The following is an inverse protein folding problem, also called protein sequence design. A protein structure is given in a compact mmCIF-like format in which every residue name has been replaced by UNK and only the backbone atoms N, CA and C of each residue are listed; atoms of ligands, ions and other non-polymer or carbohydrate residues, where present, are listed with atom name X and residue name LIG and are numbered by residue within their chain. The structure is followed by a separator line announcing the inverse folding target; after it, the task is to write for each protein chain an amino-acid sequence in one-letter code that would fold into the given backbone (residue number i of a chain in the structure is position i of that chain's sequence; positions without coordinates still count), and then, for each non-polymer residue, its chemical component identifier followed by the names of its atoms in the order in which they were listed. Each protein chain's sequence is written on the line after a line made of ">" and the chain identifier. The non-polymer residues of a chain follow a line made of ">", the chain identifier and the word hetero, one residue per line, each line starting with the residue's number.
data_IF_208565975894
#
_entry.id   IF_208565975894
#
_cell.length_a   1.000
_cell.length_b   1.000
_cell.length_c   1.000
_cell.angle_alpha   90.00
_cell.angle_beta   90.00
_cell.angle_gamma   90.00
#
_symmetry.space_group_name_H-M   'P 1'
#
loop_
_entity.id
_entity.type
_entity.pdbx_description
1 polymer ?
#
# COMPACT_ATOMS: atom_id res chain seq x y z
N UNK A 1 -30.25 -16.88 -33.94
CA UNK A 1 -30.66 -16.29 -32.54
C UNK A 1 -29.15 -16.23 -32.20
N UNK A 2 -28.58 -15.17 -31.07
CA UNK A 2 -27.62 -14.49 -30.86
C UNK A 2 -27.10 -15.29 -29.58
N UNK A 3 -25.74 -15.74 -29.52
CA UNK A 3 -25.12 -16.18 -28.11
C UNK A 3 -24.68 -15.08 -27.44
N UNK A 4 -25.21 -14.31 -26.64
CA UNK A 4 -24.57 -13.24 -25.74
C UNK A 4 -23.31 -13.74 -24.39
N UNK A 5 -22.59 -14.12 -25.32
CA UNK A 5 -21.11 -14.30 -24.07
C UNK A 5 -20.84 -12.90 -23.71
N UNK A 6 -21.78 -12.69 -22.17
CA UNK A 6 -21.51 -11.70 -21.37
C UNK A 6 -19.75 -12.07 -20.68
N UNK A 7 -19.05 -11.49 -21.16
CA UNK A 7 -17.56 -10.90 -20.79
C UNK A 7 -17.75 -10.46 -19.41
N UNK A 8 -17.77 -10.68 -17.87
CA UNK A 8 -18.30 -9.77 -16.81
C UNK A 8 -16.89 -8.89 -17.22
N UNK A 9 -17.04 -7.05 -17.13
CA UNK A 9 -16.09 -5.91 -17.33
C UNK A 9 -14.74 -7.02 -16.06
N UNK A 10 -13.73 -7.11 -16.23
CA UNK A 10 -12.40 -6.94 -15.36
C UNK A 10 -12.35 -6.10 -14.64
N UNK A 11 -13.26 -5.00 -14.89
CA UNK A 11 -13.12 -3.72 -14.22
C UNK A 11 -13.62 -3.98 -12.47
N UNK A 12 -14.55 -4.96 -12.36
CA UNK A 12 -15.15 -5.27 -10.93
C UNK A 12 -14.77 -6.20 -9.95
N UNK A 13 -13.40 -6.94 -10.49
CA UNK A 13 -12.69 -7.80 -9.78
C UNK A 13 -11.16 -6.87 -9.41
N UNK A 14 -10.85 -5.95 -9.91
CA UNK A 14 -9.77 -4.89 -9.66
C UNK A 14 -10.26 -4.15 -8.05
N UNK A 15 -11.66 -3.88 -8.52
CA UNK A 15 -12.15 -2.86 -7.31
C UNK A 15 -12.26 -3.76 -6.35
N UNK A 16 -11.83 -5.42 -5.73
CA UNK A 16 -12.50 -6.03 -4.90
C UNK A 16 -10.98 -6.07 -4.27
N UNK A 17 -9.90 -5.61 -4.65
CA UNK A 17 -8.36 -5.48 -4.33
C UNK A 17 -8.45 -5.02 -3.47
N UNK A 18 -9.00 -3.42 -3.83
CA UNK A 18 -9.02 -2.29 -2.83
C UNK A 18 -9.48 -2.20 -1.11
N UNK A 19 -10.63 -3.56 -1.14
CA UNK A 19 -11.19 -3.50 0.10
C UNK A 19 -10.49 -4.05 0.82
N UNK A 20 -9.12 -5.00 0.46
CA UNK A 20 -8.14 -5.76 1.73
C UNK A 20 -7.01 -5.22 2.29
N UNK A 21 -6.90 -3.94 1.33
CA UNK A 21 -5.75 -2.92 1.83
C UNK A 21 -5.24 -1.95 3.38
N UNK A 22 -6.78 -2.10 3.91
CA UNK A 22 -6.79 -1.23 4.93
C UNK A 22 -6.85 -1.92 6.37
N UNK A 23 -6.51 -3.21 5.77
CA UNK A 23 -6.33 -4.11 7.81
C UNK A 23 -5.08 -4.80 7.92
N UNK A 24 -3.97 -3.77 8.38
CA UNK A 24 -3.09 -4.54 9.05
C UNK A 24 -2.50 -3.01 9.69
N UNK A 25 -2.82 -2.39 10.65
CA UNK A 25 -2.22 -0.98 11.43
C UNK A 25 -3.07 -0.37 12.76
N UNK A 26 -2.33 -1.27 13.66
CA UNK A 26 -2.27 -1.32 15.03
C UNK A 26 -3.63 -1.74 16.19
N UNK A 27 -3.03 -2.41 16.89
CA UNK A 27 -4.28 -2.62 17.88
C UNK A 27 -4.01 -4.16 18.78
N UNK A 28 -3.36 -4.41 19.77
CA UNK A 28 -3.94 -5.45 20.69
C UNK A 28 -5.26 -6.19 20.76
N UNK A 29 -5.24 -7.33 20.85
CA UNK A 29 -6.20 -7.82 21.95
C UNK A 29 -6.34 -9.13 21.74
N UNK A 30 -5.85 -9.95 22.81
CA UNK A 30 -6.17 -11.42 23.55
C UNK A 30 -6.95 -11.62 24.22
N UNK A 31 -8.35 -13.01 23.63
CA UNK A 31 -8.89 -13.47 24.37
C UNK A 31 -10.64 -13.25 24.58
N UNK A 32 -11.35 -14.14 24.53
CA UNK A 32 -12.82 -14.38 25.00
C UNK A 32 -14.16 -13.92 24.44
N UNK A 33 -15.02 -14.60 23.57
CA UNK A 33 -16.06 -14.75 23.60
C UNK A 33 -17.70 -13.76 23.46
N UNK A 34 -17.82 -13.89 21.92
CA UNK A 34 -19.46 -13.56 22.02
C UNK A 34 -19.52 -12.36 21.09
N UNK A 35 -20.53 -12.61 20.33
CA UNK A 35 -20.95 -12.04 19.01
C UNK A 35 -20.49 -11.16 18.21
N UNK A 36 -20.87 -11.40 17.29
CA UNK A 36 -20.85 -11.08 15.80
C UNK A 36 -21.43 -9.21 16.01
N UNK A 37 -20.34 -8.25 15.50
CA UNK A 37 -20.83 -7.11 15.56
C UNK A 37 -20.04 -6.67 14.23
N UNK A 38 -20.22 -6.51 13.28
CA UNK A 38 -19.99 -6.37 11.42
C UNK A 38 -19.87 -4.54 12.16
N UNK A 39 -18.70 -4.51 11.83
CA UNK A 39 -18.22 -3.10 12.18
C UNK A 39 -19.43 -1.81 11.15
N UNK A 40 -19.95 -1.30 11.58
CA UNK A 40 -20.55 -0.48 10.59
C UNK A 40 -19.53 0.84 10.63
N UNK A 41 -19.93 1.40 9.10
CA UNK A 41 -19.46 2.84 8.07
C UNK A 41 -19.10 3.46 8.97
N UNK A 42 -19.49 4.00 10.16
CA UNK A 42 -19.29 5.11 11.15
C UNK A 42 -17.62 5.04 11.38
N UNK A 43 -16.78 4.00 11.34
CA UNK A 43 -15.53 4.66 11.85
C UNK A 43 -14.65 5.21 10.91
N UNK A 44 -15.04 4.98 9.60
CA UNK A 44 -13.96 5.56 8.16
C UNK A 44 -14.02 7.14 8.33
N UNK A 45 -14.95 7.81 8.93
CA UNK A 45 -14.79 8.84 8.52
C UNK A 45 -14.70 10.03 10.38
N UNK A 46 -14.33 9.12 11.66
CA UNK A 46 -14.04 9.50 12.27
C UNK A 46 -12.06 9.46 12.28
N UNK A 47 -12.02 8.14 11.56
CA UNK A 47 -10.33 7.97 11.36
C UNK A 47 -9.33 8.91 10.56
N UNK A 48 -10.34 9.32 9.52
CA UNK A 48 -9.43 10.58 8.22
C UNK A 48 -9.81 11.46 8.69
N UNK A 49 -10.57 12.18 10.06
CA UNK A 49 -10.78 13.42 10.82
C UNK A 49 -9.63 13.57 11.62
N UNK A 50 -9.46 12.03 12.23
CA UNK A 50 -7.98 11.72 13.18
C UNK A 50 -7.30 11.98 12.71
N UNK A 51 -6.70 11.46 11.57
CA UNK A 51 -5.03 11.86 10.73
C UNK A 51 -4.99 13.23 10.02
N UNK A 52 -6.09 13.83 9.88
CA UNK A 52 -5.95 15.34 9.46
C UNK A 52 -5.68 15.94 10.76
N UNK A 53 -6.46 15.75 12.00
CA UNK A 53 -5.60 16.54 12.69
C UNK A 53 -4.67 16.51 13.22
N UNK A 54 -3.85 14.91 13.30
CA UNK A 54 -2.63 14.73 13.31
C UNK A 54 -1.32 15.44 12.28
N UNK A 55 -1.63 15.38 11.27
CA UNK A 55 -1.16 15.70 9.82
C UNK A 55 -1.30 17.40 10.51
N UNK A 56 -1.55 18.08 10.73
CA UNK A 56 -2.29 19.81 10.38
C UNK A 56 -1.16 19.77 11.88
N UNK A 57 -1.31 18.98 13.21
CA UNK A 57 -0.50 19.08 14.53
C UNK A 57 1.16 19.31 13.46
N UNK A 58 1.74 17.66 13.10
CA UNK A 58 3.11 17.64 12.56
C UNK A 58 3.70 18.53 11.62
N UNK A 59 2.34 19.49 11.27
CA UNK A 59 2.92 20.54 10.14
C UNK A 59 3.39 21.75 10.68
N UNK A 60 2.28 22.23 11.89
CA UNK A 60 3.07 23.10 12.87
C UNK A 60 4.63 22.68 13.28
N UNK A 61 4.87 21.35 13.84
CA UNK A 61 5.81 21.19 14.53
C UNK A 61 7.18 21.48 13.43
N UNK A 62 6.83 20.91 11.82
CA UNK A 62 8.16 20.88 10.72
C UNK A 62 8.35 21.98 10.46
N UNK A 63 6.98 23.39 10.61
CA UNK A 63 7.01 24.37 10.18
C UNK A 63 8.40 25.39 11.42
N UNK A 64 8.04 24.58 12.59
CA UNK A 64 9.49 25.39 13.65
C UNK A 64 10.69 24.63 13.48
N UNK A 65 10.79 23.61 12.93
CA UNK A 65 12.05 22.52 12.74
C UNK A 65 12.11 22.10 11.45
N UNK A 66 12.62 22.55 10.80
CA UNK A 66 11.97 21.73 9.26
C UNK A 66 13.43 21.16 9.06
N UNK A 67 14.47 21.59 9.42
CA UNK A 67 15.59 20.30 9.20
C UNK A 67 15.53 19.41 9.81
N UNK A 68 14.87 19.01 11.42
CA UNK A 68 14.31 17.64 11.87
C UNK A 68 14.13 16.54 11.39
N UNK A 69 14.60 16.04 10.62
CA UNK A 69 14.28 14.79 10.03
C UNK A 69 13.77 13.74 11.04
N UNK A 70 13.35 13.22 11.68
CA UNK A 70 12.59 12.83 12.45
C UNK A 70 11.38 13.09 12.45
N UNK A 71 11.08 14.26 12.88
CA UNK A 71 9.58 14.83 12.52
C UNK A 71 9.48 15.15 10.86
N UNK A 72 10.23 15.23 10.12
CA UNK A 72 10.23 15.12 8.59
C UNK A 72 9.17 13.57 8.48
N UNK A 73 10.22 12.96 8.82
CA UNK A 73 9.63 11.38 8.41
C UNK A 73 8.25 11.20 9.06
N UNK A 74 8.02 11.56 10.62
CA UNK A 74 6.76 12.00 11.51
C UNK A 74 5.71 12.09 10.04
N UNK A 75 5.92 13.13 9.83
CA UNK A 75 5.10 13.74 9.06
C UNK A 75 4.76 13.09 7.54
N UNK A 76 5.72 12.73 6.87
CA UNK A 76 5.74 11.41 5.82
C UNK A 76 4.48 10.69 5.93
N UNK A 77 4.63 9.94 7.07
CA UNK A 77 4.23 9.03 7.68
C UNK A 77 2.66 9.35 7.75
N UNK A 78 2.33 10.53 8.67
CA UNK A 78 0.83 10.59 9.16
C UNK A 78 0.25 11.11 7.44
N UNK A 79 1.37 11.66 7.01
CA UNK A 79 0.64 11.83 5.15
C UNK A 79 0.01 11.31 4.43
N UNK A 80 1.06 9.54 4.65
CA UNK A 80 0.64 8.27 4.27
C UNK A 80 -0.63 7.58 4.73
N UNK A 81 -0.51 7.89 5.80
CA UNK A 81 -2.03 7.30 6.74
C UNK A 81 -3.06 7.97 6.40
N UNK A 82 -2.64 9.22 6.45
CA UNK A 82 -4.47 10.04 5.83
C UNK A 82 -4.94 9.64 4.14
N UNK A 83 -3.77 9.40 3.59
CA UNK A 83 -3.80 9.26 2.28
C UNK A 83 -4.50 7.65 2.46
N UNK A 84 -4.16 6.60 2.85
CA UNK A 84 -4.76 5.49 3.11
C UNK A 84 -6.09 5.43 3.56
N UNK A 85 -6.33 5.90 3.96
CA UNK A 85 -7.85 5.99 4.81
C UNK A 85 -8.69 6.92 3.99
N UNK A 86 -8.06 7.69 3.55
CA UNK A 86 -8.88 8.73 2.22
C UNK A 86 -9.09 7.96 1.04
N UNK A 87 -8.31 7.08 0.50
CA UNK A 87 -8.51 6.53 -0.91
C UNK A 87 -10.30 6.16 -1.41
N UNK A 88 -10.90 5.96 -0.29
CA UNK A 88 -12.33 5.68 -0.67
C UNK A 88 -13.56 6.73 -0.30
N UNK A 89 -12.86 7.54 0.48
CA UNK A 89 -13.57 8.73 1.12
C UNK A 89 -13.10 10.51 0.27
N UNK A 90 -12.15 10.25 -0.41
CA UNK A 90 -11.83 11.49 -1.07
C UNK A 90 -10.45 11.17 -2.27
N UNK A 91 -10.71 10.54 -3.06
CA UNK A 91 -9.14 10.15 -3.75
C UNK A 91 -8.31 10.99 -4.09
N UNK A 92 -8.85 12.07 -4.09
CA UNK A 92 -8.02 13.18 -4.76
C UNK A 92 -7.23 13.58 -3.83
N UNK A 93 -8.00 13.91 -2.84
CA UNK A 93 -7.19 14.60 -1.41
C UNK A 93 -6.05 13.58 -1.61
N UNK A 94 -6.26 12.35 -1.40
CA UNK A 94 -5.53 11.15 -1.05
C UNK A 94 -4.26 11.11 -1.84
N UNK A 95 -4.72 10.93 -3.40
CA UNK A 95 -3.56 11.11 -4.10
C UNK A 95 -2.65 12.62 -3.99
N UNK A 96 -2.79 13.69 -3.48
CA UNK A 96 -2.07 14.64 -2.77
C UNK A 96 -1.69 14.54 -1.86
N UNK A 97 -2.27 14.09 -0.65
CA UNK A 97 -1.56 13.32 0.49
C UNK A 97 -0.61 12.72 0.01
N UNK A 98 -0.47 11.53 -0.51
CA UNK A 98 0.51 10.81 -1.12
C UNK A 98 2.03 11.64 -1.40
N UNK A 99 1.00 12.39 -2.39
CA UNK A 99 2.71 13.40 -2.95
C UNK A 99 3.25 14.12 -2.10
N UNK A 100 2.93 14.20 -0.74
CA UNK A 100 3.54 14.89 0.09
C UNK A 100 3.81 13.87 0.71
N UNK A 101 3.33 13.30 1.53
CA UNK A 101 4.66 11.99 2.16
C UNK A 101 5.77 11.90 1.19
N UNK A 102 5.61 11.33 -0.04
CA UNK A 102 6.99 11.40 -1.18
C UNK A 102 7.72 12.49 -0.61
N UNK A 103 7.30 13.33 -0.72
CA UNK A 103 8.11 14.86 -0.50
C UNK A 103 9.06 14.86 0.43
N UNK A 104 8.48 14.40 2.02
CA UNK A 104 9.07 14.46 2.96
C UNK A 104 10.01 13.28 3.22
N UNK A 105 9.42 11.94 2.50
CA UNK A 105 10.14 10.44 2.43
C UNK A 105 11.66 10.95 1.45
N UNK A 106 11.21 11.72 0.52
CA UNK A 106 12.64 12.16 0.24
C UNK A 106 14.19 12.66 0.76
N UNK A 107 12.87 13.63 1.44
CA UNK A 107 14.38 14.68 2.27
C UNK A 107 14.59 13.69 3.78
N UNK A 108 13.98 13.01 3.99
CA UNK A 108 14.44 11.63 4.81
C UNK A 108 15.83 10.96 4.27
N UNK A 109 15.62 10.30 2.96
CA UNK A 109 16.17 9.65 2.49
C UNK A 109 17.54 10.10 1.46
N UNK A 110 17.42 11.49 1.26
CA UNK A 110 18.85 12.29 1.31
C UNK A 110 19.57 12.48 2.01
N UNK A 111 19.35 12.46 3.54
CA UNK A 111 20.10 12.61 4.88
C UNK A 111 20.50 10.91 5.50
N UNK A 112 19.82 10.12 5.48
CA UNK A 112 19.71 8.38 5.78
C UNK A 112 19.36 7.47 4.83
N UNK A 113 19.87 6.34 4.35
CA UNK A 113 19.45 5.01 3.91
C UNK A 113 18.11 4.69 4.77
N UNK A 114 17.38 4.28 4.63
CA UNK A 114 16.24 3.54 5.52
C UNK A 114 15.07 2.89 4.96
N UNK A 115 15.44 1.73 4.54
CA UNK A 115 14.82 0.79 3.93
C UNK A 115 13.47 0.71 3.81
N UNK A 116 12.73 1.12 5.32
CA UNK A 116 11.23 0.91 5.00
C UNK A 116 10.61 2.11 4.74
N UNK A 117 11.16 3.45 5.32
CA UNK A 117 10.68 4.49 4.38
C UNK A 117 11.42 4.78 2.89
N UNK A 118 12.12 3.79 2.14
CA UNK A 118 12.19 3.98 0.90
C UNK A 118 11.16 2.73 -0.09
N UNK A 119 10.46 1.60 1.18
CA UNK A 119 9.51 1.08 0.94
C UNK A 119 8.03 2.33 0.71
N UNK A 120 7.77 2.68 1.94
CA UNK A 120 6.65 3.53 1.87
C UNK A 120 6.58 4.53 0.81
N UNK A 121 7.92 5.07 0.42
CA UNK A 121 8.03 6.11 -0.55
C UNK A 121 7.44 5.14 -2.12
N UNK A 122 7.79 3.93 -2.26
CA UNK A 122 7.56 3.34 -3.32
C UNK A 122 5.96 3.54 -3.29
N UNK A 123 5.53 2.85 -1.94
CA UNK A 123 3.98 2.48 -2.09
C UNK A 123 2.77 3.75 -2.30
N UNK A 124 3.52 5.33 -1.61
CA UNK A 124 3.09 6.49 -1.62
C UNK A 124 3.10 6.95 -3.49
N UNK A 125 4.38 6.65 -3.94
CA UNK A 125 4.57 6.74 -5.35
C UNK A 125 3.43 5.73 -6.31
N UNK A 126 3.16 4.43 -5.87
CA UNK A 126 2.15 3.63 -6.34
C UNK A 126 0.97 4.72 -6.65
N UNK A 127 0.33 4.63 -5.29
CA UNK A 127 -0.86 5.02 -5.05
C UNK A 127 -1.07 6.57 -5.71
N UNK A 128 0.10 7.29 -5.92
CA UNK A 128 -0.46 8.63 -6.29
C UNK A 128 -0.13 8.91 -7.99
N UNK A 129 0.10 7.41 -8.40
CA UNK A 129 0.43 7.36 -10.02
C UNK A 129 1.60 7.76 -10.51
N UNK A 130 2.72 7.75 -9.60
CA UNK A 130 4.11 7.97 -9.96
C UNK A 130 4.63 6.83 -10.15
N UNK A 131 3.98 5.79 -11.42
CA UNK A 131 4.77 4.36 -11.60
C UNK A 131 6.10 4.49 -11.56
N UNK A 132 6.64 5.52 -12.33
CA UNK A 132 8.16 5.25 -12.47
C UNK A 132 8.86 5.69 -11.49
N UNK A 133 8.71 6.55 -10.11
CA UNK A 133 9.28 6.58 -9.25
C UNK A 133 8.99 4.98 -8.22
N UNK A 134 7.71 4.42 -8.19
CA UNK A 134 7.34 3.49 -7.30
C UNK A 134 8.13 2.01 -8.43
N UNK A 135 8.40 1.98 -9.22
CA UNK A 135 9.26 0.65 -9.31
C UNK A 135 10.49 0.44 -9.35
N UNK A 136 10.94 2.30 -9.60
CA UNK A 136 12.63 2.43 -9.04
C UNK A 136 13.02 2.10 -7.88
N UNK A 137 12.23 2.53 -6.66
CA UNK A 137 12.01 2.40 -5.28
C UNK A 137 11.76 1.39 -4.79
N UNK A 138 11.05 0.17 -5.38
CA UNK A 138 10.76 -1.01 -5.04
C UNK A 138 11.96 -1.42 -5.55
N UNK A 139 12.64 -1.59 -6.72
CA UNK A 139 13.60 -2.30 -7.17
C UNK A 139 14.95 -1.79 -6.41
N UNK A 140 15.16 -0.48 -5.97
CA UNK A 140 16.05 -0.39 -4.93
C UNK A 140 16.03 -0.86 -3.80
N UNK A 141 14.88 -0.93 -3.21
CA UNK A 141 14.60 -1.42 -1.46
C UNK A 141 14.75 -3.31 -1.56
N UNK A 142 14.52 -3.86 -2.60
CA UNK A 142 14.97 -5.10 -3.00
C UNK A 142 16.30 -5.13 -3.60
N UNK A 143 17.28 -4.37 -3.93
CA UNK A 143 18.52 -4.67 -4.32
C UNK A 143 19.12 -4.08 -2.96
N UNK A 144 18.64 -3.35 -2.02
CA UNK A 144 19.23 -3.24 -0.82
C UNK A 144 19.29 -4.08 0.17
N UNK A 145 17.86 -5.07 0.10
CA UNK A 145 17.56 -6.30 1.10
C UNK A 145 16.28 -7.13 0.53
N UNK A 146 16.81 -8.28 -0.32
CA UNK A 146 16.14 -8.84 -1.56
C UNK A 146 15.38 -9.72 -0.94
N UNK A 147 15.45 -9.87 0.70
CA UNK A 147 14.28 -10.44 1.21
C UNK A 147 13.25 -9.47 2.03
N UNK A 148 13.26 -8.65 1.93
CA UNK A 148 12.14 -7.61 2.28
C UNK A 148 10.76 -7.88 2.03
N UNK A 149 10.15 -8.36 3.19
CA UNK A 149 8.97 -9.25 2.92
C UNK A 149 7.54 -7.85 1.93
N UNK A 150 7.93 -6.77 2.97
CA UNK A 150 7.26 -5.64 3.03
C UNK A 150 6.95 -5.33 1.25
N UNK A 151 8.58 -4.81 1.13
CA UNK A 151 9.06 -4.08 -0.32
C UNK A 151 8.28 -5.70 -1.42
N UNK A 152 8.39 -6.79 -1.24
CA UNK A 152 8.30 -7.80 -1.92
C UNK A 152 6.83 -7.96 -2.56
N UNK A 153 5.79 -8.33 -1.23
CA UNK A 153 4.97 -7.97 -1.56
C UNK A 153 4.09 -6.30 -2.20
N UNK A 154 4.54 -5.60 -1.16
CA UNK A 154 3.91 -4.32 -2.35
C UNK A 154 4.24 -4.00 -3.48
N UNK A 155 6.21 -4.49 -4.27
CA UNK A 155 6.24 -4.29 -5.31
C UNK A 155 5.49 -5.69 -6.55
N UNK A 156 5.02 -6.63 -5.67
CA UNK A 156 3.97 -7.65 -6.74
C UNK A 156 2.66 -7.34 -7.18
N UNK A 157 2.39 -6.74 -5.67
CA UNK A 157 1.20 -5.67 -6.13
C UNK A 157 1.19 -4.63 -7.50
N UNK A 158 1.98 -3.84 -7.25
CA UNK A 158 2.14 -2.82 -8.38
C UNK A 158 2.15 -3.37 -9.46
N UNK A 159 3.13 -4.64 -9.52
CA UNK A 159 3.44 -5.41 -10.82
C UNK A 159 1.93 -6.02 -11.09
N UNK A 160 1.22 -6.17 -10.56
CA UNK A 160 0.04 -6.90 -11.44
C UNK A 160 -1.17 -5.98 -11.45
N UNK A 161 -1.03 -4.70 -10.99
CA UNK A 161 -2.08 -4.15 -11.11
C UNK A 161 -1.52 -2.68 -11.78
N UNK A 162 -0.76 -2.26 -11.84
CA UNK A 162 -0.24 -0.97 -12.79
C UNK A 162 0.44 -1.56 -13.93
N UNK A 163 1.38 -2.45 -13.80
CA UNK A 163 1.99 -2.90 -15.06
C UNK A 163 1.41 -3.96 -16.10
N UNK A 164 0.83 -4.98 -14.94
CA UNK A 164 0.01 -6.10 -15.66
C UNK A 164 1.04 -6.96 -16.41
N UNK A 165 2.28 -7.26 -15.48
CA UNK A 165 3.12 -8.06 -15.56
C UNK A 165 3.35 -9.35 -14.39
N UNK A 166 2.15 -9.59 -14.90
CA UNK A 166 1.67 -11.23 -14.03
C UNK A 166 2.93 -12.05 -13.68
N UNK A 167 3.78 -12.10 -14.80
CA UNK A 167 4.67 -13.10 -14.31
C UNK A 167 5.45 -12.44 -13.92
N UNK A 168 6.32 -11.72 -13.52
CA UNK A 168 7.11 -10.81 -12.56
C UNK A 168 6.48 -10.80 -11.37
N UNK A 169 5.27 -10.57 -11.15
CA UNK A 169 4.62 -10.49 -9.58
C UNK A 169 4.32 -11.98 -9.23
N UNK A 170 4.01 -12.86 -9.60
CA UNK A 170 3.86 -14.23 -9.44
C UNK A 170 5.03 -14.99 -9.05
N UNK A 171 6.22 -14.40 -9.49
CA UNK A 171 7.78 -14.61 -9.10
C UNK A 171 8.45 -14.49 -7.86
N UNK A 172 8.12 -12.60 -7.52
CA UNK A 172 8.76 -12.34 -6.66
C UNK A 172 7.61 -12.71 -5.23
N UNK A 173 6.29 -12.59 -5.59
CA UNK A 173 5.05 -13.16 -4.45
C UNK A 173 5.65 -14.59 -4.38
N UNK A 174 6.01 -15.50 -4.92
CA UNK A 174 6.50 -16.91 -4.45
C UNK A 174 7.83 -17.38 -3.91
N UNK A 175 8.04 -16.16 -4.13
CA UNK A 175 10.01 -16.19 -3.20
C UNK A 175 9.28 -15.15 -2.07
N UNK A 176 8.57 -14.65 -2.06
CA UNK A 176 8.25 -13.87 -0.78
C UNK A 176 7.63 -15.57 0.09
N UNK A 177 6.88 -15.81 0.02
CA UNK A 177 5.52 -17.05 0.65
C UNK A 177 7.40 -18.40 0.39
N UNK A 178 8.01 -18.82 -0.29
CA UNK A 178 8.72 -19.71 0.08
C UNK A 178 9.95 -19.53 1.49
N UNK A 179 10.15 -17.59 1.30
CA UNK A 179 10.60 -17.60 2.38
C UNK A 179 10.12 -17.57 3.99
N UNK A 180 8.74 -17.41 4.01
CA UNK A 180 8.02 -16.97 4.85
C UNK A 180 6.62 -17.38 4.94
N UNK A 181 6.61 -18.47 5.00
CA UNK A 181 4.87 -19.54 4.48
C UNK A 181 4.48 -19.21 5.31
N UNK A 182 4.64 -18.61 6.86
CA UNK A 182 3.88 -18.59 7.67
C UNK A 182 4.15 -16.61 8.22
N UNK A 183 4.73 -15.98 7.59
CA UNK A 183 4.58 -14.57 7.55
C UNK A 183 3.50 -14.07 7.80
N UNK A 184 3.25 -12.43 7.93
CA UNK A 184 2.40 -11.82 7.90
C UNK A 184 1.19 -11.41 6.65
N UNK A 185 1.72 -11.86 5.48
CA UNK A 185 1.58 -11.53 4.08
C UNK A 185 0.92 -12.96 3.41
N UNK A 186 1.58 -13.96 4.05
CA UNK A 186 1.50 -15.65 3.44
C UNK A 186 -0.24 -16.02 3.15
N UNK A 187 -0.88 -15.55 3.48
CA UNK A 187 -2.23 -16.16 3.34
C UNK A 187 -3.18 -15.43 2.27
N UNK A 188 -2.20 -13.68 2.07
CA UNK A 188 -2.54 -12.74 0.87
C UNK A 188 -2.17 -13.30 -0.16
N UNK A 189 -0.97 -13.80 0.01
CA UNK A 189 -0.36 -13.87 -1.14
C UNK A 189 -0.28 -15.59 -1.58
N UNK A 190 -1.43 -16.39 -0.97
CA UNK A 190 -1.68 -17.53 -1.77
C UNK A 190 -2.82 -17.50 -2.15
N UNK A 191 -3.15 -16.19 -2.03
CA UNK A 191 -4.82 -15.63 -2.71
C UNK A 191 -4.88 -15.02 -3.62
N UNK A 192 -3.23 -14.11 -4.07
CA UNK A 192 -3.26 -13.46 -4.78
C UNK A 192 -2.14 -14.12 -6.17
N UNK A 193 -1.49 -15.17 -5.76
CA UNK A 193 -0.56 -15.85 -6.67
C UNK A 193 -1.78 -17.07 -7.97
N UNK A 194 -2.85 -17.57 -7.12
CA UNK A 194 -3.59 -18.06 -8.03
C UNK A 194 -4.41 -17.06 -9.16
N UNK A 195 -4.89 -16.10 -8.22
CA UNK A 195 -5.47 -15.23 -9.65
C UNK A 195 -4.34 -14.53 -10.60
N UNK A 196 -3.46 -13.89 -9.81
CA UNK A 196 -2.21 -13.62 -11.02
C UNK A 196 -2.04 -14.56 -12.15
N UNK A 197 -1.70 -15.92 -11.91
CA UNK A 197 -1.57 -16.74 -13.14
C UNK A 197 -2.90 -17.41 -14.01
N UNK A 198 -4.24 -16.76 -13.33
CA UNK A 198 -5.35 -16.81 -14.37
C UNK A 198 -5.59 -15.21 -15.39
N UNK A 199 -4.98 -14.32 -14.53
CA UNK A 199 -5.11 -13.13 -15.80
C UNK A 199 -3.91 -13.25 -16.69
N UNK A 200 -2.47 -13.76 -16.43
CA UNK A 200 -1.62 -14.10 -16.97
C UNK A 200 -1.79 -15.49 -18.12
N UNK A 201 -2.76 -16.55 -17.80
CA UNK A 201 -3.75 -16.93 -18.93
C UNK A 201 -4.54 -16.36 -20.29
N UNK A 202 -5.30 -15.19 -19.31
CA UNK A 202 -5.97 -14.56 -20.10
C UNK A 202 -5.43 -13.86 -21.32
N UNK A 203 -4.08 -13.67 -21.03
CA UNK A 203 -3.18 -12.69 -21.50
C UNK A 203 -2.95 -13.49 -23.18
N UNK A 204 -2.90 -14.61 -23.09
CA UNK A 204 -2.16 -15.32 -24.19
C UNK A 204 -2.83 -15.55 -24.99
#
# INVERSE_FOLDING_TARGET
>A
MINKNKKKPIKAIVLTILLTICLVGAGAEYFFGGTSSIPSSSSSNSDYNSFKNQVNALNKQVKSNPNDISLQQDLGNAYYDLAAVAQTVAPTEAREDYMLAIKYYQNVLNTKQDINVLTDMATAAFFSGQNDLAEKSFKEALTQKPDFQQAMFNYGVFLSEVKQDYSTAIRVWQTALDKEPNGANADRLRQLIPQAKEMQATQQ
#
